data_IF_905051701920
#
_entry.id   IF_905051701920
#
_cell.length_a   1.000
_cell.length_b   1.000
_cell.length_c   1.000
_cell.angle_alpha   90.00
_cell.angle_beta   90.00
_cell.angle_gamma   90.00
#
_symmetry.space_group_name_H-M   'P 1'
#
loop_
_entity.id
_entity.type
_entity.pdbx_description
1 polymer ?
#
# COMPACT_ATOMS: atom_id res chain seq x y z
N UNK A 1 11.30 18.14 15.22
CA UNK A 1 9.97 18.44 13.97
C UNK A 1 9.04 17.49 13.23
N UNK A 2 7.52 17.51 12.97
CA UNK A 2 7.07 16.60 13.12
C UNK A 2 7.06 15.93 11.44
N UNK A 3 7.23 14.81 11.10
CA UNK A 3 7.13 14.60 9.63
C UNK A 3 5.84 15.02 9.03
N UNK A 4 5.82 15.30 7.41
CA UNK A 4 4.68 15.82 6.54
C UNK A 4 4.28 14.85 6.08
N UNK A 5 4.68 13.64 5.75
CA UNK A 5 4.26 12.61 4.75
C UNK A 5 5.51 11.00 4.80
N UNK A 6 5.13 10.32 4.18
CA UNK A 6 5.30 9.25 3.84
C UNK A 6 6.01 8.77 2.87
N UNK A 7 7.02 7.87 2.68
CA UNK A 7 7.60 7.13 1.57
C UNK A 7 7.79 6.21 1.94
N UNK A 8 7.67 4.61 0.94
CA UNK A 8 7.20 3.69 1.59
C UNK A 8 8.67 2.89 0.33
N UNK A 9 9.32 2.11 0.25
CA UNK A 9 10.48 1.42 0.10
C UNK A 9 10.31 0.51 -0.16
N UNK A 10 11.09 0.04 -1.34
CA UNK A 10 11.18 -1.56 -1.83
C UNK A 10 9.87 -2.18 -1.51
N UNK A 11 9.14 -1.89 -2.70
CA UNK A 11 7.38 -2.17 -3.07
C UNK A 11 7.57 -3.44 -4.44
N UNK A 12 8.66 -3.49 -5.06
CA UNK A 12 8.98 -4.62 -5.60
C UNK A 12 9.09 -6.18 -4.86
N UNK A 13 9.78 -5.42 -3.93
CA UNK A 13 10.18 -6.98 -2.76
C UNK A 13 9.12 -6.59 -1.51
N UNK A 14 7.74 -6.66 -1.84
CA UNK A 14 6.89 -5.96 -1.34
C UNK A 14 5.77 -7.43 -1.60
N UNK A 15 5.40 -8.41 -0.65
CA UNK A 15 4.45 -9.15 -0.90
C UNK A 15 3.42 -9.31 -0.75
N UNK A 16 2.92 -8.31 0.57
CA UNK A 16 1.86 -7.89 1.31
C UNK A 16 2.11 -6.71 1.81
N UNK A 17 1.00 -5.95 1.29
CA UNK A 17 0.35 -4.81 1.46
C UNK A 17 0.03 -3.76 3.10
N UNK A 18 -0.80 -5.31 3.82
CA UNK A 18 -1.83 -4.93 4.32
C UNK A 18 -1.05 -4.04 5.60
N UNK A 19 -0.15 -4.03 6.37
CA UNK A 19 1.04 -3.30 7.24
C UNK A 19 1.07 -1.99 6.91
N UNK A 20 1.48 -1.73 5.75
CA UNK A 20 1.62 -0.03 4.57
C UNK A 20 0.42 0.33 5.23
N UNK A 21 -0.62 -0.07 4.48
CA UNK A 21 -1.92 -0.22 4.47
C UNK A 21 -2.85 0.62 5.94
N UNK A 22 -2.32 -0.32 7.21
CA UNK A 22 -2.52 0.03 8.59
C UNK A 22 -1.83 1.03 9.04
N UNK A 23 -0.65 1.50 8.49
CA UNK A 23 0.25 2.70 8.80
C UNK A 23 -0.36 3.79 8.18
N UNK A 24 -0.58 3.50 7.20
CA UNK A 24 -1.38 4.90 6.79
C UNK A 24 -2.51 5.25 7.12
N UNK A 25 -3.39 4.07 7.76
CA UNK A 25 -4.57 4.62 8.31
C UNK A 25 -4.17 5.22 9.87
N UNK A 26 -3.14 4.63 10.51
CA UNK A 26 -2.90 5.03 11.73
C UNK A 26 -2.39 6.50 12.01
N UNK A 27 -1.22 6.92 10.83
CA UNK A 27 -0.57 7.86 10.85
C UNK A 27 -1.18 8.77 10.47
N UNK A 28 -2.10 9.21 9.28
CA UNK A 28 -3.08 9.66 8.63
C UNK A 28 -1.85 11.02 7.55
N UNK A 29 -0.97 10.66 7.91
CA UNK A 29 0.15 11.13 7.00
C UNK A 29 0.07 10.76 5.41
N UNK A 30 -0.10 11.79 4.40
CA UNK A 30 0.09 11.58 2.92
C UNK A 30 1.45 10.68 2.62
N UNK A 31 1.00 9.72 1.84
CA UNK A 31 2.19 8.88 1.18
C UNK A 31 2.25 9.97 -0.31
N UNK A 32 3.37 10.40 -0.61
CA UNK A 32 3.73 11.09 -1.48
C UNK A 32 4.60 10.28 -2.78
N UNK A 33 4.99 8.88 -2.45
CA UNK A 33 6.38 8.60 -2.75
C UNK A 33 6.71 7.41 -2.62
N UNK A 34 6.81 6.66 -3.71
CA UNK A 34 6.98 4.69 -3.15
C UNK A 34 8.65 4.57 -4.01
N UNK A 35 9.30 3.25 -3.58
CA UNK A 35 11.05 3.12 -4.50
C UNK A 35 10.11 1.45 -4.70
N UNK A 36 10.71 1.13 -5.99
CA UNK A 36 10.09 -0.33 -6.73
C UNK A 36 11.32 -0.68 -7.39
N UNK A 37 12.97 0.10 -6.80
CA UNK A 37 13.75 -0.64 -7.51
C UNK A 37 14.77 -0.49 -6.71
N UNK A 38 16.47 -1.02 -7.59
CA UNK A 38 17.65 -0.17 -6.08
C UNK A 38 18.14 0.89 -6.84
N UNK A 39 17.81 1.51 -7.70
CA UNK A 39 18.71 2.79 -8.53
C UNK A 39 17.63 4.18 -8.01
N UNK A 40 18.64 5.02 -7.67
CA UNK A 40 18.50 6.17 -7.02
C UNK A 40 19.02 7.48 -8.20
N UNK A 41 18.11 7.98 -8.66
CA UNK A 41 16.74 8.50 -8.49
C UNK A 41 15.79 7.95 -9.03
N UNK A 42 16.65 6.72 -9.88
CA UNK A 42 14.99 6.46 -11.04
C UNK A 42 13.93 5.52 -10.70
N UNK A 43 14.39 4.55 -9.54
CA UNK A 43 13.44 4.21 -9.42
C UNK A 43 12.77 4.86 -7.79
N UNK A 44 12.31 6.00 -7.78
CA UNK A 44 11.94 6.75 -6.64
C UNK A 44 11.03 6.95 -7.27
N UNK A 45 9.30 6.67 -7.44
CA UNK A 45 8.19 6.80 -7.64
C UNK A 45 7.29 7.94 -7.52
N UNK A 46 6.20 8.73 -8.10
CA UNK A 46 5.01 9.40 -7.21
C UNK A 46 4.19 8.17 -7.00
N UNK A 47 3.53 8.22 -5.68
CA UNK A 47 2.84 7.28 -5.36
C UNK A 47 1.61 7.66 -6.23
N UNK A 48 0.87 6.38 -6.55
CA UNK A 48 -0.35 6.22 -7.30
C UNK A 48 -1.24 5.29 -6.91
N UNK A 49 -2.46 5.79 -6.56
CA UNK A 49 -3.52 5.09 -5.93
C UNK A 49 -3.96 3.73 -6.36
N UNK A 50 -4.09 3.75 -7.81
CA UNK A 50 -4.39 2.93 -8.63
C UNK A 50 -3.55 1.89 -8.47
N UNK A 51 -2.53 1.55 -8.80
CA UNK A 51 -1.68 0.67 -8.82
C UNK A 51 -1.39 -0.16 -7.10
N UNK A 52 -1.49 1.01 -6.19
CA UNK A 52 -1.22 0.42 -4.65
C UNK A 52 -2.31 -0.47 -4.18
N UNK A 53 -3.68 -0.08 -4.92
CA UNK A 53 -4.89 -1.14 -4.64
C UNK A 53 -4.65 -2.12 -5.82
N UNK A 54 -4.62 -2.16 -6.46
CA UNK A 54 -3.98 -3.31 -7.63
C UNK A 54 -3.14 -4.35 -6.96
N UNK A 55 -2.13 -3.69 -6.37
CA UNK A 55 -1.00 -4.68 -6.07
C UNK A 55 -1.29 -5.13 -4.51
N UNK A 56 -2.20 -3.94 -3.59
CA UNK A 56 -2.49 -5.30 -2.51
C UNK A 56 -3.62 -5.98 -3.05
N UNK A 57 -4.48 -5.60 -3.23
CA UNK A 57 -5.37 -7.31 -3.94
C UNK A 57 -4.65 -8.40 -4.66
N UNK A 58 -3.83 -8.15 -5.14
CA UNK A 58 -2.86 -9.28 -5.98
C UNK A 58 -1.99 -9.70 -4.84
N UNK A 59 -1.58 -9.19 -4.03
CA UNK A 59 -1.06 -9.87 -2.48
C UNK A 59 -2.02 -10.54 -1.55
N UNK A 60 -3.15 -10.35 -1.34
CA UNK A 60 -4.17 -10.98 -1.02
C UNK A 60 -4.39 -12.28 -1.54
N UNK A 61 -5.02 -11.83 -2.24
CA UNK A 61 -5.84 -13.16 -3.57
C UNK A 61 -4.52 -14.24 -3.80
N UNK A 62 -2.87 -14.11 -3.13
CA UNK A 62 -1.49 -14.91 -3.27
C UNK A 62 -1.97 -15.58 -1.72
N UNK A 63 -2.46 -14.82 -0.85
CA UNK A 63 -2.49 -15.63 0.17
C UNK A 63 -4.21 -16.02 0.72
N UNK A 64 -4.99 -15.76 -0.24
CA UNK A 64 -6.32 -16.58 -0.05
C UNK A 64 -6.22 -17.95 -0.88
N UNK A 65 -4.91 -17.93 -1.90
CA UNK A 65 -4.83 -19.48 -2.27
C UNK A 65 -4.40 -20.41 -1.35
N UNK A 66 -3.85 -20.08 -0.35
CA UNK A 66 -2.43 -20.82 0.91
C UNK A 66 -3.60 -21.24 1.88
N UNK A 67 -4.88 -20.70 2.35
CA UNK A 67 -5.17 -21.07 3.96
C UNK A 67 -7.33 -21.18 3.21
N UNK A 68 -7.60 -22.31 3.82
CA UNK A 68 -9.44 -22.31 4.24
C UNK A 68 -9.77 -21.64 5.02
N UNK A 69 -9.45 -20.00 4.87
CA UNK A 69 -10.09 -19.17 5.81
C UNK A 69 -11.37 -18.53 5.27
N UNK A 70 -11.75 -18.42 6.49
CA UNK A 70 -13.41 -17.94 6.27
C UNK A 70 -13.48 -16.90 5.17
N UNK A 71 -14.14 -16.74 4.29
CA UNK A 71 -14.23 -15.73 3.14
C UNK A 71 -14.35 -14.22 3.73
N UNK A 72 -14.82 -13.90 4.35
CA UNK A 72 -15.98 -12.58 5.05
C UNK A 72 -14.68 -12.00 5.75
N UNK A 73 -13.61 -12.58 6.53
CA UNK A 73 -12.47 -11.44 7.30
C UNK A 73 -11.80 -10.78 5.96
N UNK A 74 -11.18 -11.40 5.15
CA UNK A 74 -10.16 -11.11 4.24
C UNK A 74 -11.27 -10.10 3.11
N UNK A 75 -12.38 -10.11 2.83
CA UNK A 75 -12.55 -9.27 2.23
C UNK A 75 -13.11 -7.76 3.01
N UNK A 76 -12.94 -7.69 4.28
CA UNK A 76 -13.12 -6.40 4.69
C UNK A 76 -11.96 -6.36 5.00
N UNK A 77 -10.97 -6.50 5.24
CA UNK A 77 -9.25 -5.69 5.61
C UNK A 77 -8.83 -5.63 3.94
N UNK A 78 -9.40 -6.24 2.97
CA UNK A 78 -9.00 -5.59 1.86
C UNK A 78 -9.80 -4.47 1.84
N UNK A 79 -11.16 -3.97 1.53
CA UNK A 79 -12.40 -2.56 1.45
C UNK A 79 -11.27 -1.99 2.43
N UNK A 80 -11.27 -2.27 3.79
CA UNK A 80 -9.80 -1.01 4.82
C UNK A 80 -8.78 -0.65 4.14
N UNK A 81 -7.92 -1.28 3.40
CA UNK A 81 -6.43 -0.98 2.84
C UNK A 81 -6.95 -0.30 1.77
N UNK A 82 -8.03 -0.96 1.00
CA UNK A 82 -8.11 0.18 -0.53
C UNK A 82 -8.37 1.65 0.19
N UNK A 83 -9.29 1.71 1.30
CA UNK A 83 -9.64 3.12 1.24
C UNK A 83 -8.83 3.74 2.18
N UNK A 84 -7.83 2.89 2.98
CA UNK A 84 -6.78 3.63 3.06
C UNK A 84 -5.77 3.96 2.14
N UNK A 85 -5.44 3.65 1.24
CA UNK A 85 -5.17 3.81 0.09
C UNK A 85 -5.83 5.23 -0.74
N UNK A 86 -6.61 5.59 -0.84
CA UNK A 86 -7.55 6.40 -1.70
C UNK A 86 -7.24 7.46 -0.41
N UNK A 87 -7.52 7.32 0.64
CA UNK A 87 -7.57 8.70 1.62
C UNK A 87 -6.44 9.73 1.64
N UNK A 88 -5.19 8.55 1.79
CA UNK A 88 -4.00 9.00 1.94
C UNK A 88 -3.13 8.92 1.12
N UNK A 89 -3.02 8.46 -0.12
CA UNK A 89 -2.18 8.97 -1.11
C UNK A 89 -2.29 10.49 -1.66
N UNK A 90 -1.37 11.27 -1.95
CA UNK A 90 -0.89 12.38 -2.16
C UNK A 90 -1.32 12.34 -4.01
N UNK A 91 -2.75 12.80 -4.62
CA UNK A 91 -2.99 13.13 -5.38
C UNK A 91 -1.61 14.45 -6.17
N UNK A 92 -0.73 14.69 -5.88
CA UNK A 92 -0.04 15.84 -6.65
C UNK A 92 -0.62 16.09 -7.94
N UNK A 93 -1.67 16.13 -8.44
CA UNK A 93 -1.99 16.87 -9.83
C UNK A 93 -0.75 18.32 -10.10
#
# INVERSE_FOLDING_TARGET
TKPSGLLFTKLDETTVMGPACALLAQTQLPLSYVTTGQRVPEDIELANVDRLIERTLQGARRQLDTEDDSPNQASSLLVDAAFALERHVSTLA
#
